data_IF_257299215972
#
_entry.id   IF_257299215972
#
_cell.length_a   1.000
_cell.length_b   1.000
_cell.length_c   1.000
_cell.angle_alpha   90.00
_cell.angle_beta   90.00
_cell.angle_gamma   90.00
#
_symmetry.space_group_name_H-M   'P 1'
#
loop_
_entity.id
_entity.type
_entity.pdbx_description
1 polymer ?
#
# COMPACT_ATOMS: atom_id res chain seq x y z
N UNK A 1 5.70 32.23 -32.87
CA UNK A 1 4.97 30.75 -32.09
C UNK A 1 6.47 30.54 -31.19
N UNK A 2 5.70 30.91 -29.91
CA UNK A 2 5.85 30.79 -28.55
C UNK A 2 5.81 29.18 -28.34
N UNK A 3 6.80 28.06 -28.62
CA UNK A 3 6.69 26.78 -27.94
C UNK A 3 6.47 26.78 -26.55
N UNK A 4 5.54 26.95 -25.92
CA UNK A 4 5.38 26.69 -24.55
C UNK A 4 6.04 24.68 -24.39
N UNK A 5 7.03 24.88 -23.70
CA UNK A 5 7.49 23.61 -23.42
C UNK A 5 6.95 22.93 -22.23
N UNK A 6 6.11 22.52 -22.80
CA UNK A 6 5.34 21.47 -21.62
C UNK A 6 6.31 20.25 -20.65
N UNK A 7 6.17 21.34 -19.36
CA UNK A 7 7.16 20.90 -18.21
C UNK A 7 6.64 19.49 -18.33
N UNK A 8 7.43 18.21 -18.54
CA UNK A 8 6.84 16.94 -18.23
C UNK A 8 7.28 16.75 -16.59
N UNK A 9 6.67 16.57 -15.65
CA UNK A 9 6.59 16.21 -14.62
C UNK A 9 7.44 14.87 -14.21
N UNK A 10 8.46 15.06 -13.91
CA UNK A 10 9.22 13.79 -13.88
C UNK A 10 8.51 13.47 -12.89
N UNK A 11 7.90 12.15 -12.79
CA UNK A 11 7.48 11.59 -11.96
C UNK A 11 8.62 10.73 -11.43
N UNK A 12 8.80 10.54 -9.79
CA UNK A 12 9.42 9.67 -9.08
C UNK A 12 9.07 8.63 -8.43
N UNK A 13 9.26 7.66 -9.03
CA UNK A 13 9.02 5.85 -8.18
C UNK A 13 9.73 6.18 -6.42
N UNK A 14 8.62 5.74 -5.94
CA UNK A 14 9.45 5.04 -4.47
C UNK A 14 10.63 4.68 -4.45
N UNK A 15 11.24 3.84 -5.09
CA UNK A 15 12.13 3.18 -5.29
C UNK A 15 13.28 4.42 -5.77
N UNK A 16 13.11 5.21 -6.47
CA UNK A 16 14.05 5.67 -7.11
C UNK A 16 14.19 7.21 -5.93
N UNK A 17 13.43 7.46 -5.08
CA UNK A 17 13.42 8.43 -3.97
C UNK A 17 14.10 7.93 -3.23
N UNK A 18 13.73 6.47 -2.64
CA UNK A 18 14.71 6.00 -1.86
C UNK A 18 16.01 5.79 -1.77
N UNK A 19 16.77 5.16 -3.41
CA UNK A 19 17.84 5.17 -3.64
C UNK A 19 18.61 6.57 -3.52
N UNK A 20 17.75 7.83 -4.01
CA UNK A 20 18.07 9.41 -3.74
C UNK A 20 18.92 9.68 -2.22
N UNK A 21 18.01 9.11 -1.60
CA UNK A 21 17.94 9.33 -0.08
C UNK A 21 19.13 8.76 0.64
N UNK A 22 19.38 6.91 0.45
CA UNK A 22 20.14 6.21 0.50
C UNK A 22 21.28 6.92 0.63
N UNK A 23 21.91 7.20 -1.09
CA UNK A 23 23.13 8.19 -1.55
C UNK A 23 22.88 9.16 -0.79
N UNK A 24 22.27 10.33 -0.27
CA UNK A 24 22.56 11.20 0.53
C UNK A 24 22.85 10.61 2.21
N UNK A 25 22.46 10.11 2.51
CA UNK A 25 22.99 9.26 4.15
C UNK A 25 24.01 8.73 4.03
N UNK A 26 25.02 8.55 2.65
CA UNK A 26 26.05 7.78 2.98
C UNK A 26 27.47 8.52 2.82
N UNK A 27 27.33 9.93 2.79
CA UNK A 27 28.59 10.45 2.74
C UNK A 27 28.61 11.65 2.00
N UNK A 28 27.32 12.03 1.17
CA UNK A 28 27.32 13.19 0.02
C UNK A 28 26.61 14.50 0.52
N UNK A 29 27.26 15.34 0.34
CA UNK A 29 26.72 16.70 0.51
C UNK A 29 25.58 16.86 -0.47
N UNK A 30 24.37 17.69 0.36
CA UNK A 30 22.73 17.48 -0.22
C UNK A 30 22.83 18.30 -1.50
N UNK A 31 24.26 19.51 -2.04
CA UNK A 31 24.24 20.11 -3.55
C UNK A 31 24.35 18.76 -4.49
N UNK A 32 26.08 17.87 -3.57
CA UNK A 32 26.67 17.25 -4.38
C UNK A 32 25.34 15.97 -5.15
N UNK A 33 24.79 15.79 -4.16
CA UNK A 33 23.48 14.47 -4.05
C UNK A 33 22.41 15.38 -5.62
N UNK A 34 21.59 16.53 -4.86
CA UNK A 34 21.01 16.94 -6.19
C UNK A 34 21.47 17.17 -7.30
N UNK A 35 22.87 17.50 -7.38
CA UNK A 35 23.31 17.97 -9.14
C UNK A 35 22.96 16.08 -9.78
N UNK A 36 23.66 15.08 -9.38
CA UNK A 36 24.17 14.08 -9.57
C UNK A 36 22.87 13.10 -10.36
N UNK A 37 21.53 13.36 -9.22
CA UNK A 37 20.50 12.86 -9.13
C UNK A 37 18.98 13.97 -9.91
N UNK A 38 19.16 14.94 -10.45
CA UNK A 38 18.66 16.24 -10.83
C UNK A 38 17.20 16.39 -10.30
N UNK A 39 17.68 16.21 -8.78
CA UNK A 39 16.56 16.56 -7.92
C UNK A 39 17.28 18.25 -6.93
N UNK A 40 15.37 18.78 -6.92
CA UNK A 40 15.26 19.92 -6.25
C UNK A 40 15.92 20.07 -4.73
N UNK A 41 17.10 20.51 -4.11
CA UNK A 41 17.52 20.40 -2.81
C UNK A 41 15.87 20.26 -1.98
N UNK A 42 14.91 21.16 -2.13
CA UNK A 42 13.67 21.15 -1.45
C UNK A 42 13.18 20.07 -1.37
N UNK A 43 13.19 19.02 -2.43
CA UNK A 43 12.48 17.62 -2.84
C UNK A 43 12.89 16.52 -1.51
N UNK A 44 14.60 16.46 -1.96
CA UNK A 44 14.66 15.93 -1.33
C UNK A 44 14.85 15.54 0.13
N UNK A 45 15.38 17.10 0.43
CA UNK A 45 14.40 17.10 1.74
C UNK A 45 13.02 17.13 2.44
N UNK A 46 12.23 17.23 1.94
CA UNK A 46 11.01 16.14 1.64
C UNK A 46 10.85 15.31 2.17
N UNK A 47 11.44 14.56 0.99
CA UNK A 47 11.56 13.10 1.61
C UNK A 47 12.08 12.87 2.70
N UNK A 48 13.28 12.94 2.18
CA UNK A 48 14.27 12.27 4.06
C UNK A 48 13.04 12.53 5.62
N UNK A 49 12.64 13.82 5.09
CA UNK A 49 11.60 14.04 6.10
C UNK A 49 10.32 13.09 6.23
N UNK A 50 9.54 12.72 5.03
CA UNK A 50 8.97 11.82 4.99
C UNK A 50 9.35 10.17 5.43
N UNK A 51 10.81 9.85 4.95
CA UNK A 51 11.04 8.32 5.14
C UNK A 51 11.30 8.43 6.96
N UNK A 52 11.78 9.49 7.25
CA UNK A 52 12.24 9.77 8.59
C UNK A 52 10.98 9.37 9.58
N UNK A 53 10.26 10.48 9.52
CA UNK A 53 8.78 10.44 9.84
C UNK A 53 8.09 8.94 10.17
N UNK A 54 7.74 8.33 8.93
CA UNK A 54 7.60 7.01 8.71
C UNK A 54 8.69 5.85 9.31
N UNK A 55 9.84 5.95 8.93
CA UNK A 55 10.31 5.09 10.30
C UNK A 55 10.61 5.28 11.25
N UNK A 56 10.21 6.44 12.22
CA UNK A 56 9.57 6.58 13.52
C UNK A 56 8.60 5.66 14.02
N UNK A 57 7.57 6.20 13.33
CA UNK A 57 6.34 4.86 13.48
C UNK A 57 7.15 3.38 13.62
N UNK A 58 7.36 2.96 12.61
CA UNK A 58 7.96 1.77 12.24
C UNK A 58 8.91 1.26 13.46
N UNK A 59 9.64 2.08 13.48
CA UNK A 59 10.74 1.47 14.49
C UNK A 59 10.32 1.71 16.19
N UNK A 60 9.61 2.40 16.25
CA UNK A 60 8.41 2.50 17.75
C UNK A 60 7.67 1.02 17.83
N UNK A 61 7.49 0.36 17.11
CA UNK A 61 6.98 -0.88 17.26
C UNK A 61 4.93 -0.53 17.65
N UNK A 62 4.88 -0.05 17.83
CA UNK A 62 3.53 0.59 18.24
C UNK A 62 2.38 0.11 17.03
N UNK A 63 3.12 -0.34 15.85
CA UNK A 63 2.37 -0.54 14.55
C UNK A 63 2.67 -2.12 14.82
N UNK A 64 3.18 -3.03 15.63
CA UNK A 64 3.40 -4.18 15.02
C UNK A 64 2.05 -4.93 16.05
N UNK A 65 1.62 -4.55 17.09
CA UNK A 65 0.76 -5.20 17.89
C UNK A 65 -0.47 -4.86 17.22
N UNK A 66 -0.92 -3.87 16.65
CA UNK A 66 -2.24 -2.84 16.22
C UNK A 66 -2.21 -3.92 14.61
N UNK A 67 -1.10 -4.16 14.03
CA UNK A 67 -1.17 -4.83 12.70
C UNK A 67 -1.82 -6.29 13.03
N UNK A 68 -1.06 -6.95 13.89
CA UNK A 68 -0.91 -8.22 13.85
C UNK A 68 -2.99 -8.90 14.88
N UNK A 69 -3.44 -7.75 15.71
CA UNK A 69 -4.25 -7.86 15.71
C UNK A 69 -5.14 -8.02 14.77
N UNK A 70 -5.39 -6.63 13.96
CA UNK A 70 -5.99 -6.39 12.59
C UNK A 70 -5.71 -7.60 11.50
N UNK A 71 -4.52 -8.46 11.34
CA UNK A 71 -4.35 -9.42 10.72
C UNK A 71 -5.17 -10.17 11.23
N UNK A 72 -5.56 -10.81 12.53
CA UNK A 72 -6.03 -11.89 13.58
C UNK A 72 -7.88 -11.64 13.32
N UNK A 73 -8.33 -10.40 13.49
CA UNK A 73 -9.28 -9.64 12.88
C UNK A 73 -9.91 -10.27 11.38
N UNK A 74 -9.17 -9.95 10.27
CA UNK A 74 -10.04 -10.12 9.03
C UNK A 74 -9.46 -11.49 8.80
N UNK A 75 -8.65 -12.26 9.70
CA UNK A 75 -8.21 -13.95 9.25
C UNK A 75 -9.96 -14.42 10.12
N UNK A 76 -10.08 -14.12 11.35
CA UNK A 76 -11.27 -14.56 11.96
C UNK A 76 -12.77 -14.12 11.03
N UNK A 77 -12.69 -13.27 10.44
CA UNK A 77 -14.10 -12.45 9.42
C UNK A 77 -13.77 -13.02 8.20
N UNK A 78 -12.68 -13.40 7.49
CA UNK A 78 -13.18 -14.50 6.66
C UNK A 78 -13.63 -15.61 6.76
N UNK A 79 -12.96 -16.10 7.86
CA UNK A 79 -13.12 -17.89 7.99
C UNK A 79 -14.60 -17.72 8.42
N UNK A 80 -15.50 -16.90 8.99
CA UNK A 80 -16.41 -16.36 9.03
C UNK A 80 -18.07 -16.31 8.02
N UNK A 81 -16.97 -15.88 7.39
CA UNK A 81 -17.64 -15.66 6.00
C UNK A 81 -17.79 -16.99 5.08
N UNK A 82 -16.66 -17.55 5.18
CA UNK A 82 -16.75 -18.90 4.14
C UNK A 82 -17.39 -19.78 5.16
N UNK A 83 -17.53 -19.65 6.24
CA UNK A 83 -18.95 -20.52 7.01
C UNK A 83 -19.81 -20.59 6.67
N UNK A 84 -20.27 -19.19 6.68
CA UNK A 84 -21.53 -18.73 6.53
C UNK A 84 -22.04 -18.94 4.87
N UNK A 85 -21.14 -18.90 4.29
CA UNK A 85 -21.24 -19.18 2.35
C UNK A 85 -21.71 -20.66 2.00
N UNK A 86 -20.76 -21.65 3.39
CA UNK A 86 -21.03 -22.73 2.76
C UNK A 86 -22.54 -23.43 3.16
N UNK A 87 -23.18 -22.87 4.51
CA UNK A 87 -24.17 -22.52 4.89
C UNK A 87 -25.64 -22.26 4.22
N UNK A 88 -25.12 -21.54 3.34
CA UNK A 88 -26.43 -20.60 2.34
C UNK A 88 -26.09 -21.66 1.66
N UNK A 89 -25.06 -22.28 0.75
CA UNK A 89 -24.73 -23.27 -0.69
C UNK A 89 -25.77 -23.82 -0.42
N UNK A 90 -25.46 -24.67 1.07
CA UNK A 90 -25.91 -26.16 1.65
C UNK A 90 -27.55 -25.98 1.38
N UNK A 91 -28.53 -24.98 2.22
CA UNK A 91 -29.75 -24.33 2.42
C UNK A 91 -30.30 -24.13 0.84
N UNK A 92 -29.32 -23.55 -0.26
CA UNK A 92 -29.54 -23.34 -1.14
C UNK A 92 -29.99 -24.15 -2.38
N UNK A 93 -29.08 -25.43 -1.84
CA UNK A 93 -29.06 -26.72 -2.63
C UNK A 93 -30.56 -27.55 -2.33
N UNK A 94 -30.52 -27.73 -1.13
CA UNK A 94 -31.69 -28.24 -0.92
C UNK A 94 -32.85 -27.27 -1.38
N UNK A 95 -33.03 -26.39 -1.35
CA UNK A 95 -34.43 -25.40 -1.81
C UNK A 95 -34.82 -25.88 -3.37
N UNK A 96 -33.25 -25.92 -3.99
CA UNK A 96 -33.80 -25.82 -5.10
C UNK A 96 -34.23 -27.31 -5.79
N UNK A 97 -33.73 -28.49 -4.41
CA UNK A 97 -34.09 -30.01 -5.08
C UNK A 97 -35.44 -30.20 -4.70
N UNK A 98 -35.82 -29.46 -3.61
CA UNK A 98 -37.32 -29.69 -3.20
C UNK A 98 -38.06 -28.71 -4.22
N UNK A 99 -37.68 -27.63 -4.73
CA UNK A 99 -38.92 -26.86 -5.95
C UNK A 99 -38.87 -27.92 -7.21
N UNK A 100 -37.41 -28.38 -7.71
CA UNK A 100 -37.81 -29.65 -8.93
C UNK A 100 -38.48 -30.89 -8.17
N UNK A 101 -38.72 -30.90 -7.33
CA UNK A 101 -39.83 -32.39 -6.54
C UNK A 101 -40.72 -31.95 -6.19
N UNK A 102 -40.93 -30.33 -6.04
CA UNK A 102 -42.77 -29.67 -6.01
C UNK A 102 -42.99 -28.95 -7.51
N UNK A 103 -42.57 -29.36 -8.82
CA UNK A 103 -42.38 -29.61 -9.88
C UNK A 103 -42.71 -27.74 -10.27
N UNK A 104 -42.10 -26.69 -9.11
CA UNK A 104 -42.23 -25.48 -9.46
C UNK A 104 -40.84 -24.97 -9.87
N UNK A 105 -40.81 -24.94 -11.42
CA UNK A 105 -39.57 -24.30 -12.07
C UNK A 105 -39.91 -23.51 -12.44
#
# INVERSE_FOLDING_TARGET
MEKTTQKTRNSWSADDKISVIRKHMQKSKMVDTCEENRVHPTMLSAWIKTVLEAGREALAGSNKKEFREKEKLISTYQKEIDRKNRIIAELTGEIIDLKKENGES
#
